data_IF_056854254368
#
_entry.id   IF_056854254368
#
_cell.length_a   1.000
_cell.length_b   1.000
_cell.length_c   1.000
_cell.angle_alpha   90.00
_cell.angle_beta   90.00
_cell.angle_gamma   90.00
#
_symmetry.space_group_name_H-M   'P 1'
#
loop_
_entity.id
_entity.type
_entity.pdbx_description
1 polymer ?
#
# COMPACT_ATOMS: atom_id res chain seq x y z
N UNK A 1 -13.83 1.48 -4.01
CA UNK A 1 -13.18 2.31 -5.13
C UNK A 1 -12.11 1.44 -5.19
N UNK A 2 -11.19 0.45 -4.46
CA UNK A 2 -10.17 -0.04 -4.70
C UNK A 2 -10.46 -1.40 -5.15
N UNK A 3 -11.75 -2.25 -4.54
CA UNK A 3 -12.84 -2.94 -5.46
C UNK A 3 -13.01 -3.36 -6.95
N UNK A 4 -13.55 -1.93 -6.97
CA UNK A 4 -13.95 -1.74 -8.45
C UNK A 4 -12.78 -1.59 -9.59
N UNK A 5 -11.47 -0.45 -8.70
CA UNK A 5 -10.57 -0.42 -9.39
C UNK A 5 -9.16 -1.60 -10.05
N UNK A 6 -9.46 -2.63 -9.42
CA UNK A 6 -9.24 -3.82 -9.06
C UNK A 6 -10.07 -5.34 -9.71
N UNK A 7 -11.11 -4.94 -10.18
CA UNK A 7 -11.90 -5.73 -11.25
C UNK A 7 -11.82 -5.18 -12.62
N UNK A 8 -11.85 -3.54 -12.50
CA UNK A 8 -11.83 -2.69 -13.72
C UNK A 8 -9.92 -3.25 -14.71
N UNK A 9 -9.09 -3.55 -13.51
CA UNK A 9 -7.72 -3.65 -13.55
C UNK A 9 -7.39 -4.98 -14.49
N UNK A 10 -7.21 -5.04 -15.66
CA UNK A 10 -6.45 -5.97 -16.79
C UNK A 10 -5.89 -7.18 -15.66
N UNK A 11 -4.63 -6.88 -14.86
CA UNK A 11 -3.80 -7.48 -14.30
C UNK A 11 -4.38 -8.43 -12.84
N UNK A 12 -3.80 -9.70 -12.87
CA UNK A 12 -4.59 -9.85 -11.07
C UNK A 12 -3.53 -9.56 -10.21
N UNK A 13 -3.75 -7.99 -10.12
CA UNK A 13 -3.55 -8.15 -8.59
C UNK A 13 -3.26 -8.53 -7.43
N UNK A 14 -2.55 -8.87 -6.16
CA UNK A 14 -2.74 -9.10 -5.28
C UNK A 14 -2.47 -7.99 -4.33
N UNK A 15 -3.28 -6.56 -4.32
CA UNK A 15 -3.42 -5.20 -3.19
C UNK A 15 -3.96 -5.98 -2.38
N UNK A 16 -4.07 -6.85 -1.85
CA UNK A 16 -5.00 -7.48 -0.10
C UNK A 16 -3.57 -7.56 0.43
N UNK A 17 -2.84 -7.80 0.04
CA UNK A 17 -1.73 -7.96 0.89
C UNK A 17 -0.22 -7.53 0.43
N UNK A 18 -0.08 -6.96 -1.03
CA UNK A 18 1.45 -6.50 -1.39
C UNK A 18 0.82 -5.47 -1.78
N UNK A 19 1.94 -4.44 -1.13
CA UNK A 19 2.18 -2.99 -0.66
C UNK A 19 2.17 -2.47 -2.88
N UNK A 20 3.11 -3.27 -3.41
CA UNK A 20 3.73 -3.40 -4.80
C UNK A 20 2.29 -3.00 -5.41
N UNK A 21 1.55 -4.31 -5.63
CA UNK A 21 0.11 -4.62 -6.41
C UNK A 21 -0.48 -3.21 -5.73
N UNK A 22 -0.90 -3.15 -4.57
CA UNK A 22 -1.88 -1.97 -3.96
C UNK A 22 -0.88 -0.64 -4.62
N UNK A 23 -0.02 -0.19 -4.58
CA UNK A 23 0.73 1.24 -5.23
C UNK A 23 0.16 0.94 -7.05
N UNK A 24 0.63 -0.23 -7.70
CA UNK A 24 0.30 -0.28 -9.15
C UNK A 24 -1.49 -0.36 -9.23
N UNK A 25 -2.08 -0.88 -8.30
CA UNK A 25 -3.77 -0.66 -8.30
C UNK A 25 -3.86 0.90 -8.18
N UNK A 26 -3.09 2.17 -7.77
CA UNK A 26 -3.02 3.57 -7.91
C UNK A 26 -2.65 4.03 -8.78
N UNK A 27 -1.98 3.44 -9.24
CA UNK A 27 -0.87 4.05 -10.23
C UNK A 27 -0.07 4.82 -10.47
N UNK A 28 0.82 4.31 -9.25
CA UNK A 28 2.01 4.49 -8.11
C UNK A 28 2.91 4.09 -8.62
N UNK A 29 3.82 4.86 -8.45
CA UNK A 29 5.44 4.31 -8.51
C UNK A 29 5.52 2.76 -7.52
N UNK A 30 5.59 1.54 -7.53
CA UNK A 30 5.98 0.40 -6.88
C UNK A 30 7.21 -0.03 -6.61
N UNK A 31 8.50 1.29 -7.36
CA UNK A 31 10.16 0.77 -7.13
C UNK A 31 9.90 0.64 -5.84
N UNK A 32 11.15 0.40 -5.75
CA UNK A 32 11.71 0.03 -3.96
C UNK A 32 12.14 1.20 -3.40
N UNK A 33 12.47 1.87 -4.49
CA UNK A 33 13.07 3.50 -4.04
C UNK A 33 12.02 4.46 -3.56
N UNK A 34 11.01 4.35 -4.66
CA UNK A 34 9.47 5.02 -4.31
C UNK A 34 8.48 4.45 -3.04
N UNK A 35 8.92 3.11 -3.03
CA UNK A 35 8.41 2.60 -1.29
C UNK A 35 9.14 3.20 -0.04
N UNK A 36 10.59 3.33 -0.35
CA UNK A 36 11.14 3.92 0.73
C UNK A 36 11.24 5.03 1.15
N UNK A 37 10.34 5.92 -0.07
CA UNK A 37 10.24 7.59 0.49
C UNK A 37 9.32 7.28 0.87
N UNK A 38 8.30 7.05 0.37
CA UNK A 38 6.64 6.93 1.04
C UNK A 38 6.76 6.43 2.54
N UNK A 39 7.78 5.57 2.50
CA UNK A 39 7.50 5.24 4.17
C UNK A 39 8.25 6.09 4.76
N UNK A 40 9.44 6.89 4.67
CA UNK A 40 10.07 8.12 5.19
C UNK A 40 8.90 9.24 5.02
N UNK A 41 8.18 9.18 4.28
CA UNK A 41 6.59 10.41 4.66
C UNK A 41 5.58 10.41 5.61
N UNK A 42 5.88 8.77 5.51
CA UNK A 42 4.75 8.32 6.70
C UNK A 42 5.64 8.13 7.87
N UNK A 43 6.86 8.08 7.98
CA UNK A 43 7.75 8.07 9.12
C UNK A 43 7.88 6.25 9.87
N UNK A 44 7.82 6.13 8.69
CA UNK A 44 8.34 4.33 9.25
C UNK A 44 9.01 4.38 10.31
N UNK A 45 9.22 3.62 11.52
CA UNK A 45 10.35 3.37 12.45
C UNK A 45 11.70 2.67 11.85
N UNK A 46 12.62 3.29 12.06
CA UNK A 46 14.12 3.20 11.35
C UNK A 46 14.51 1.99 11.12
N UNK A 47 13.63 0.62 12.69
CA UNK A 47 13.79 -0.71 12.48
C UNK A 47 13.64 -0.86 11.35
N UNK A 48 12.43 -1.10 10.94
CA UNK A 48 11.70 -1.59 10.16
C UNK A 48 11.89 -1.23 8.09
N UNK A 49 12.76 -0.12 8.50
CA UNK A 49 13.48 0.60 7.34
C UNK A 49 14.46 -0.44 6.51
N UNK A 50 15.25 -1.20 7.34
CA UNK A 50 16.64 -2.28 6.77
C UNK A 50 15.25 -3.11 6.57
N UNK A 51 14.63 -3.97 6.74
CA UNK A 51 13.89 -5.12 6.18
C UNK A 51 12.82 -4.62 5.15
N UNK A 52 13.33 -5.16 4.01
CA UNK A 52 11.86 -4.71 3.41
C UNK A 52 10.59 -5.80 3.46
N UNK A 53 10.92 -6.78 4.02
CA UNK A 53 9.44 -7.40 4.18
C UNK A 53 8.80 -6.41 5.11
N UNK A 54 9.38 -6.54 6.32
CA UNK A 54 8.79 -5.58 7.23
C UNK A 54 8.38 -4.16 6.91
N UNK A 55 9.12 -3.82 6.49
CA UNK A 55 9.17 -2.07 5.69
C UNK A 55 7.20 -2.61 4.92
N UNK A 56 7.71 -3.23 3.71
CA UNK A 56 6.03 -3.40 2.56
C UNK A 56 4.92 -3.87 3.95
N UNK A 57 5.23 -4.48 4.18
CA UNK A 57 3.77 -5.30 5.37
C UNK A 57 3.37 -3.52 6.44
N UNK A 58 4.35 -3.07 6.97
CA UNK A 58 3.94 -1.67 7.42
C UNK A 58 3.33 -0.49 6.46
N UNK A 59 4.28 -0.29 5.41
CA UNK A 59 3.86 0.44 4.39
C UNK A 59 2.43 0.21 3.85
N UNK A 60 2.03 -1.27 3.59
CA UNK A 60 0.61 -1.13 3.40
C UNK A 60 -0.37 -1.28 4.18
N UNK A 61 -0.21 -1.33 5.40
CA UNK A 61 -1.29 -1.31 6.66
C UNK A 61 -1.45 0.26 6.61
N UNK A 62 -0.67 1.16 6.54
CA UNK A 62 -0.28 2.92 6.22
C UNK A 62 -0.99 3.59 5.16
N UNK A 63 -0.73 3.10 4.31
CA UNK A 63 -1.68 3.27 2.89
C UNK A 63 -2.63 3.26 2.85
N UNK A 64 -3.19 1.77 3.20
CA UNK A 64 -5.15 1.25 3.52
C UNK A 64 -5.62 2.41 4.63
N UNK A 65 -4.78 2.54 5.63
CA UNK A 65 -5.38 3.61 6.52
C UNK A 65 -5.69 5.03 6.07
N UNK A 66 -4.53 5.48 5.35
CA UNK A 66 -4.35 6.88 4.81
C UNK A 66 -5.28 6.86 3.42
N UNK A 67 -5.66 6.38 2.81
CA UNK A 67 -6.63 5.41 1.65
C UNK A 67 -8.16 6.38 2.91
N UNK A 68 -8.52 5.26 3.55
CA UNK A 68 -9.44 5.33 4.28
C UNK A 68 -9.97 6.73 4.92
N UNK A 69 -8.44 7.02 5.72
CA UNK A 69 -8.85 8.90 6.42
C UNK A 69 -9.22 9.62 5.34
N UNK A 70 -9.30 9.79 3.94
CA UNK A 70 -9.23 10.55 2.86
C UNK A 70 -10.23 9.98 2.60
N UNK A 71 -11.32 9.24 2.49
CA UNK A 71 -12.72 9.49 2.06
C UNK A 71 -12.72 7.91 1.16
N UNK A 72 -11.68 7.72 0.88
CA UNK A 72 -11.48 6.32 0.43
C UNK A 72 -12.39 4.81 0.58
N UNK A 73 -12.80 4.03 -0.22
CA UNK A 73 -13.73 3.20 0.00
C UNK A 73 -12.69 1.53 0.47
N UNK A 74 -11.99 1.43 1.57
CA UNK A 74 -11.24 0.16 1.98
C UNK A 74 -11.77 -0.95 3.08
N UNK A 75 -12.22 -1.61 2.13
CA UNK A 75 -12.18 -3.16 2.71
C UNK A 75 -11.87 -3.49 4.25
N UNK A 76 -12.84 -3.15 5.37
CA UNK A 76 -12.81 -3.04 7.13
C UNK A 76 -11.77 -4.02 7.40
N UNK A 77 -11.65 -5.41 6.85
CA UNK A 77 -10.87 -6.24 7.04
C UNK A 77 -9.63 -5.96 6.79
N UNK A 78 -9.09 -5.37 5.85
CA UNK A 78 -7.64 -4.80 5.84
C UNK A 78 -7.23 -3.59 6.45
N UNK A 79 -7.91 -3.06 7.37
CA UNK A 79 -7.36 -2.29 8.59
C UNK A 79 -7.19 -2.34 10.00
N UNK A 80 -7.40 -4.03 10.31
CA UNK A 80 -6.66 -4.39 11.33
C UNK A 80 -5.54 -4.90 11.19
#
# INVERSE_FOLDING_TARGET
QLEQRAAANPQKLNWRTSIVDLLKLLDIDSSLTARKELAKELRCPDDLMDDSAKMNIWLHKNVLAHIAANGGNVPPELLD
#
